data_IF_915612865976
#
_entry.id   IF_915612865976
#
_cell.length_a   1.000
_cell.length_b   1.000
_cell.length_c   1.000
_cell.angle_alpha   90.00
_cell.angle_beta   90.00
_cell.angle_gamma   90.00
#
_symmetry.space_group_name_H-M   'P 1'
#
loop_
_entity.id
_entity.type
_entity.pdbx_description
1 polymer ?
#
# COMPACT_ATOMS: atom_id res chain seq x y z
N UNK A 1 37.39 -17.73 47.46
CA UNK A 1 36.53 -18.02 46.79
C UNK A 1 35.70 -16.65 46.73
N UNK A 2 35.38 -16.40 45.53
CA UNK A 2 34.71 -15.34 44.82
C UNK A 2 33.54 -15.29 45.04
N UNK A 3 32.69 -14.77 46.26
CA UNK A 3 31.40 -14.22 46.09
C UNK A 3 30.83 -13.53 44.72
N UNK A 4 30.48 -14.47 43.56
CA UNK A 4 29.87 -14.02 42.39
C UNK A 4 28.04 -13.41 43.01
N UNK A 5 28.20 -12.19 43.16
CA UNK A 5 26.71 -11.08 43.65
C UNK A 5 25.44 -11.48 42.67
N UNK A 6 24.77 -12.05 43.27
CA UNK A 6 23.74 -12.26 42.62
C UNK A 6 22.63 -11.54 41.88
N UNK A 7 23.17 -9.84 42.04
CA UNK A 7 23.04 -8.96 41.02
C UNK A 7 23.16 -9.27 39.50
N UNK A 8 24.84 -9.24 39.30
CA UNK A 8 25.28 -9.47 38.06
C UNK A 8 24.36 -10.90 37.10
N UNK A 9 24.14 -11.99 37.84
CA UNK A 9 23.33 -13.16 37.31
C UNK A 9 22.04 -12.45 36.72
N UNK A 10 21.51 -11.85 37.46
CA UNK A 10 20.31 -11.31 37.39
C UNK A 10 19.97 -9.82 35.72
N UNK A 11 20.95 -9.21 35.96
CA UNK A 11 21.12 -8.40 34.64
C UNK A 11 21.74 -9.09 33.40
N UNK A 12 22.52 -10.53 33.64
CA UNK A 12 22.61 -11.16 32.07
C UNK A 12 21.47 -12.08 31.62
N UNK A 13 20.77 -12.47 32.67
CA UNK A 13 19.17 -12.95 32.68
C UNK A 13 18.38 -12.09 31.90
N UNK A 14 18.13 -10.98 32.18
CA UNK A 14 17.30 -9.82 31.42
C UNK A 14 18.17 -9.40 30.11
N UNK A 15 19.25 -9.36 29.67
CA UNK A 15 19.78 -8.25 29.03
C UNK A 15 20.05 -9.57 27.63
N UNK A 16 19.89 -10.98 28.00
CA UNK A 16 20.37 -11.88 27.02
C UNK A 16 18.99 -11.80 26.09
N UNK A 17 17.79 -12.35 26.37
CA UNK A 17 16.47 -12.39 25.78
C UNK A 17 16.57 -11.20 24.74
N UNK A 18 16.56 -9.78 25.33
CA UNK A 18 16.11 -8.63 25.00
C UNK A 18 17.49 -8.20 23.82
N UNK A 19 18.72 -8.71 23.68
CA UNK A 19 19.50 -8.72 22.94
C UNK A 19 19.56 -9.16 21.38
N UNK A 20 18.57 -10.85 21.83
CA UNK A 20 18.27 -11.69 21.13
C UNK A 20 16.94 -11.57 20.29
N UNK A 21 15.85 -10.74 21.07
CA UNK A 21 14.91 -9.89 20.45
C UNK A 21 15.40 -8.52 19.58
N UNK A 22 16.15 -8.16 20.03
CA UNK A 22 16.70 -7.22 18.79
C UNK A 22 17.66 -7.26 17.61
N UNK A 23 18.47 -8.78 17.79
CA UNK A 23 19.26 -9.35 16.68
C UNK A 23 17.81 -9.85 15.41
N UNK A 24 16.70 -10.22 16.36
CA UNK A 24 16.06 -11.10 15.68
C UNK A 24 14.83 -10.57 14.85
N UNK A 25 14.69 -9.10 15.51
CA UNK A 25 13.40 -8.77 15.43
C UNK A 25 13.67 -7.27 14.49
N UNK A 26 15.01 -6.67 15.16
CA UNK A 26 15.57 -5.17 14.72
C UNK A 26 15.65 -5.32 13.22
N UNK A 27 16.36 -5.89 12.45
CA UNK A 27 16.32 -6.06 10.87
C UNK A 27 14.80 -6.07 10.42
N UNK A 28 13.50 -6.62 10.79
CA UNK A 28 12.09 -6.49 10.61
C UNK A 28 11.94 -4.84 10.71
N UNK A 29 12.04 -4.63 12.28
CA UNK A 29 11.31 -3.30 12.58
C UNK A 29 12.01 -2.34 11.29
N UNK A 30 13.30 -2.31 11.05
CA UNK A 30 14.36 -1.30 10.49
C UNK A 30 13.84 -1.33 8.93
N UNK A 31 13.18 -2.67 8.91
CA UNK A 31 12.36 -2.75 6.84
C UNK A 31 11.66 -2.01 6.74
N UNK A 32 10.73 -2.33 7.89
CA UNK A 32 9.36 -2.06 8.34
C UNK A 32 9.22 0.04 8.00
N UNK A 33 9.99 0.24 8.97
CA UNK A 33 10.51 1.84 8.62
C UNK A 33 11.33 2.54 7.55
N UNK A 34 11.90 2.01 7.02
CA UNK A 34 12.82 2.48 5.99
C UNK A 34 12.15 1.86 4.25
N UNK A 35 11.23 1.05 4.60
CA UNK A 35 10.45 0.87 3.11
C UNK A 35 8.97 1.50 3.25
N UNK A 36 9.02 3.04 3.65
CA UNK A 36 7.77 3.54 3.52
C UNK A 36 7.52 4.32 2.30
N UNK A 37 6.43 4.30 1.86
CA UNK A 37 6.19 5.30 0.53
C UNK A 37 5.11 6.07 1.03
N UNK A 38 4.87 7.38 0.13
CA UNK A 38 3.75 8.10 0.35
C UNK A 38 2.74 7.36 -0.18
N UNK A 39 1.64 7.40 1.07
CA UNK A 39 0.35 6.58 0.80
C UNK A 39 -0.72 7.54 -0.34
N UNK A 40 -1.69 6.91 -1.24
CA UNK A 40 -2.31 7.12 -2.20
C UNK A 40 -3.56 7.23 -1.34
N UNK A 41 -4.79 7.84 -2.37
CA UNK A 41 -5.88 7.85 -1.87
C UNK A 41 -6.62 7.75 -3.07
N UNK A 42 -7.34 6.55 -3.12
CA UNK A 42 -8.23 6.59 -4.01
C UNK A 42 -9.23 7.07 -4.71
N UNK A 43 -9.60 7.41 -5.17
CA UNK A 43 -11.48 8.04 -5.67
C UNK A 43 -11.82 7.57 -6.25
N UNK A 44 -12.66 6.71 -6.64
CA UNK A 44 -13.34 5.72 -6.95
C UNK A 44 -15.06 6.46 -7.52
N UNK A 45 -15.87 6.60 -8.85
CA UNK A 45 -16.77 6.86 -8.80
C UNK A 45 -17.51 5.84 -7.94
N UNK A 46 -18.78 6.50 -7.29
CA UNK A 46 -19.74 5.90 -6.37
C UNK A 46 -20.44 4.97 -7.25
N UNK A 47 -20.82 3.97 -6.74
CA UNK A 47 -21.40 2.85 -7.03
C UNK A 47 -20.94 1.77 -8.26
N UNK A 48 -19.46 2.13 -8.59
CA UNK A 48 -18.25 1.56 -9.56
C UNK A 48 -18.13 0.06 -8.98
N UNK A 49 -18.22 -1.06 -9.64
CA UNK A 49 -18.29 -2.78 -8.98
C UNK A 49 -17.17 -2.89 -9.71
N UNK A 50 -15.83 -3.40 -10.06
CA UNK A 50 -15.65 -3.57 -11.08
C UNK A 50 -13.62 -3.73 -11.01
N UNK A 51 -12.64 -4.24 -11.74
CA UNK A 51 -11.20 -4.05 -11.67
C UNK A 51 -10.77 -2.41 -11.95
N UNK A 52 -10.32 -2.20 -10.96
CA UNK A 52 -9.85 -0.70 -11.53
C UNK A 52 -8.24 -0.92 -11.85
N UNK A 53 -7.96 0.04 -12.87
CA UNK A 53 -6.46 0.07 -13.30
C UNK A 53 -5.83 1.04 -13.64
N UNK A 54 -4.47 1.66 -13.12
CA UNK A 54 -4.09 2.78 -12.66
C UNK A 54 -2.91 2.13 -13.58
N UNK A 55 -2.14 2.71 -14.52
CA UNK A 55 -0.84 2.92 -15.22
C UNK A 55 -0.02 3.96 -15.46
N UNK A 56 1.37 3.69 -14.66
CA UNK A 56 1.93 4.84 -14.26
C UNK A 56 3.18 4.61 -15.05
N UNK A 57 4.08 6.04 -15.56
CA UNK A 57 4.90 6.24 -15.71
C UNK A 57 4.64 6.37 -17.14
N UNK A 58 3.01 7.01 -17.93
CA UNK A 58 3.47 7.36 -19.07
C UNK A 58 3.69 8.41 -19.39
N UNK A 59 4.43 8.79 -20.14
CA UNK A 59 5.00 10.24 -20.51
C UNK A 59 3.98 11.21 -20.96
N UNK A 60 2.75 10.78 -21.74
CA UNK A 60 1.99 12.30 -22.30
C UNK A 60 0.39 12.05 -21.18
N UNK A 61 1.15 11.31 -20.00
CA UNK A 61 -0.37 11.80 -19.09
C UNK A 61 -0.28 12.83 -18.07
N UNK A 62 -1.11 12.96 -17.55
CA UNK A 62 -0.62 14.45 -15.90
C UNK A 62 0.12 13.27 -14.87
N UNK A 63 0.54 14.19 -14.06
CA UNK A 63 1.00 13.55 -12.92
C UNK A 63 -0.02 13.69 -11.91
N UNK A 64 0.16 12.66 -10.98
CA UNK A 64 -0.62 12.46 -9.73
C UNK A 64 -1.13 13.93 -8.91
N UNK A 65 -2.05 14.45 -8.73
CA UNK A 65 -2.14 15.95 -7.46
C UNK A 65 -1.92 15.01 -6.32
N UNK A 66 -1.65 16.40 -5.60
CA UNK A 66 -1.44 15.90 -4.18
C UNK A 66 -2.00 16.51 -3.18
N UNK A 67 -2.90 15.72 -2.09
CA UNK A 67 -3.45 16.32 -1.13
C UNK A 67 -3.19 16.03 0.53
N UNK A 68 -2.19 16.89 0.50
CA UNK A 68 -1.55 16.88 2.18
C UNK A 68 -0.32 16.10 1.62
N UNK A 69 0.03 14.81 1.95
CA UNK A 69 0.94 13.52 1.84
C UNK A 69 0.34 12.67 1.29
N UNK A 70 -0.94 12.97 0.72
CA UNK A 70 -1.71 11.52 -0.37
C UNK A 70 -1.21 11.98 -1.71
N UNK A 71 -0.91 11.06 -2.34
CA UNK A 71 -1.14 11.54 -4.11
C UNK A 71 -2.48 11.17 -4.17
N UNK A 72 -3.09 11.85 -4.96
CA UNK A 72 -4.64 11.78 -5.33
C UNK A 72 -4.73 10.69 -6.66
N UNK A 73 -5.28 9.60 -6.47
CA UNK A 73 -5.24 8.94 -7.43
C UNK A 73 -6.93 8.76 -8.11
N UNK A 74 -6.84 9.50 -9.28
CA UNK A 74 -9.02 9.64 -9.34
C UNK A 74 -8.75 8.87 -10.72
N UNK A 75 -9.95 7.97 -10.61
CA UNK A 75 -10.42 6.68 -11.54
C UNK A 75 -11.68 7.50 -12.29
N UNK A 76 -11.53 7.79 -13.76
CA UNK A 76 -12.92 7.60 -14.42
C UNK A 76 -13.63 6.70 -14.22
N UNK A 77 -14.95 6.86 -15.04
CA UNK A 77 -16.19 6.64 -14.94
C UNK A 77 -15.69 4.70 -15.32
N UNK A 78 -15.00 4.43 -16.25
CA UNK A 78 -14.60 2.68 -16.36
C UNK A 78 -13.40 2.31 -15.32
N UNK A 79 -13.28 2.71 -14.39
CA UNK A 79 -12.25 2.31 -13.57
C UNK A 79 -10.64 2.33 -14.04
N UNK A 80 -10.44 3.24 -15.08
CA UNK A 80 -9.28 3.40 -15.08
C UNK A 80 -8.50 4.94 -15.29
N UNK A 81 -7.12 4.69 -15.27
CA UNK A 81 -6.47 6.70 -15.07
C UNK A 81 -5.28 6.29 -15.72
N UNK A 82 -4.30 6.98 -16.25
CA UNK A 82 -3.21 6.98 -16.85
C UNK A 82 -2.52 7.93 -15.84
N UNK A 83 -1.09 7.81 -15.89
CA UNK A 83 -0.96 9.00 -15.09
C UNK A 83 1.18 8.81 -15.50
N UNK A 84 1.90 10.23 -15.68
CA UNK A 84 3.26 10.10 -15.59
C UNK A 84 4.01 9.87 -14.38
N UNK A 85 3.07 9.93 -13.15
CA UNK A 85 3.68 9.67 -11.52
C UNK A 85 4.68 8.04 -11.64
N UNK A 86 5.50 8.32 -10.99
CA UNK A 86 6.05 6.93 -10.80
C UNK A 86 5.17 6.09 -9.60
N UNK A 87 4.85 5.03 -9.35
CA UNK A 87 4.27 3.91 -8.46
C UNK A 87 5.83 3.84 -7.69
N UNK A 88 6.09 4.56 -6.34
CA UNK A 88 6.68 4.24 -5.28
C UNK A 88 6.72 2.96 -4.66
N UNK A 89 7.62 2.38 -4.73
CA UNK A 89 8.05 0.96 -4.13
C UNK A 89 8.01 1.03 -2.59
N UNK A 90 7.21 0.26 -1.62
CA UNK A 90 7.41 0.20 -0.05
C UNK A 90 5.69 0.15 0.16
N UNK A 91 5.68 0.25 1.42
CA UNK A 91 4.13 0.28 2.16
C UNK A 91 3.64 1.61 2.45
N UNK A 92 2.15 1.64 2.51
CA UNK A 92 1.79 1.75 2.72
C UNK A 92 0.31 2.58 3.42
N UNK A 93 -0.06 3.67 4.07
CA UNK A 93 -1.25 3.21 4.74
C UNK A 93 -2.22 3.99 3.05
N UNK A 94 -2.91 2.72 2.55
CA UNK A 94 -3.74 3.50 1.42
C UNK A 94 -5.27 4.08 1.69
N UNK A 95 -5.66 4.61 1.13
CA UNK A 95 -7.27 4.68 1.44
C UNK A 95 -8.18 5.01 -0.08
N UNK A 96 -9.18 3.97 0.21
CA UNK A 96 -10.28 4.22 -1.14
C UNK A 96 -11.54 4.75 -0.29
N UNK A 97 -12.28 5.41 -1.66
CA UNK A 97 -13.43 6.25 -1.83
C UNK A 97 -13.61 5.88 -2.93
N UNK A 98 -15.41 5.83 -2.32
CA UNK A 98 -16.04 6.14 -3.29
C UNK A 98 -16.78 7.67 -3.55
N UNK A 99 -16.64 8.56 -4.72
CA UNK A 99 -16.83 10.33 -4.51
C UNK A 99 -18.00 10.01 -5.62
N UNK A 100 -19.25 11.03 -4.84
CA UNK A 100 -19.83 11.69 -5.78
C UNK A 100 -19.67 12.92 -5.69
N UNK A 101 -19.63 13.85 -7.07
CA UNK A 101 -19.18 15.37 -7.14
C UNK A 101 -17.89 15.25 -5.93
N UNK A 102 -18.63 16.40 -4.75
CA UNK A 102 -17.67 16.58 -3.55
C UNK A 102 -18.06 15.87 -2.41
N UNK A 103 -18.51 15.09 -2.42
CA UNK A 103 -19.16 13.80 -1.25
C UNK A 103 -18.09 12.42 -0.97
N UNK A 104 -17.14 12.19 -0.21
CA UNK A 104 -16.76 10.92 -0.28
C UNK A 104 -16.92 9.77 0.87
N UNK A 105 -17.25 8.64 0.65
CA UNK A 105 -17.63 7.28 1.27
C UNK A 105 -16.18 6.52 1.07
N UNK A 106 -15.80 6.46 2.56
CA UNK A 106 -14.75 5.36 2.47
C UNK A 106 -14.71 4.13 2.44
N UNK A 107 -14.20 3.40 1.79
CA UNK A 107 -14.44 1.96 1.12
C UNK A 107 -13.73 1.45 2.59
N UNK A 108 -14.45 0.14 3.47
CA UNK A 108 -13.27 -0.68 4.05
C UNK A 108 -12.33 -1.25 2.94
N UNK A 109 -10.94 -1.32 3.22
CA UNK A 109 -9.75 -2.17 2.55
C UNK A 109 -9.61 -3.07 3.10
N UNK A 110 -10.38 -3.83 4.03
CA UNK A 110 -9.92 -4.93 5.01
C UNK A 110 -9.61 -6.21 4.52
N UNK A 111 -9.27 -6.35 3.53
CA UNK A 111 -8.31 -7.27 2.45
C UNK A 111 -9.23 -8.47 2.68
N UNK A 112 -8.47 -9.25 3.48
CA UNK A 112 -8.90 -10.83 4.08
C UNK A 112 -9.85 -10.50 4.75
N UNK A 113 -10.37 -9.08 5.57
CA UNK A 113 -11.09 -9.37 6.40
C UNK A 113 -12.93 -9.43 5.70
N UNK A 114 -14.03 -9.87 6.30
CA UNK A 114 -15.68 -9.57 6.03
C UNK A 114 -15.81 -8.35 5.68
N UNK A 115 -16.03 -8.13 4.99
CA UNK A 115 -16.89 -6.63 5.06
C UNK A 115 -15.86 -5.41 4.08
N UNK A 116 -14.39 -6.34 3.76
CA UNK A 116 -13.56 -5.72 2.53
C UNK A 116 -14.20 -5.42 1.06
N UNK A 117 -13.80 -4.58 0.65
CA UNK A 117 -14.19 -3.74 -0.60
C UNK A 117 -13.05 -3.85 -1.68
N UNK A 118 -12.40 -4.01 -1.49
CA UNK A 118 -10.74 -3.84 -1.89
C UNK A 118 -9.94 -5.39 -2.11
N UNK A 119 -9.51 -6.03 -3.22
CA UNK A 119 -9.36 -7.16 -3.64
C UNK A 119 -8.15 -7.16 -4.62
N UNK A 120 -7.26 -8.30 -4.52
CA UNK A 120 -6.30 -8.78 -5.54
C UNK A 120 -6.09 -7.52 -6.08
N UNK A 121 -4.90 -7.00 -5.14
CA UNK A 121 -3.82 -6.21 -5.79
C UNK A 121 -2.84 -6.54 -6.49
N UNK A 122 -2.67 -6.24 -7.50
CA UNK A 122 -1.22 -6.80 -8.54
C UNK A 122 -0.62 -5.48 -9.25
N UNK A 123 0.28 -5.64 -9.40
CA UNK A 123 1.33 -4.93 -10.04
C UNK A 123 1.72 -5.38 -11.53
N UNK A 124 1.98 -5.46 -12.66
CA UNK A 124 2.07 -5.71 -13.33
C UNK A 124 3.18 -4.27 -14.27
N UNK A 125 4.40 -5.45 -14.97
CA UNK A 125 5.28 -4.34 -15.19
C UNK A 125 4.72 -4.52 -17.15
N UNK A 126 4.02 -3.23 -18.04
CA UNK A 126 4.33 -3.49 -19.40
C UNK A 126 5.36 -3.38 -19.81
N UNK A 127 5.76 -3.78 -21.72
CA UNK A 127 6.81 -3.84 -21.84
C UNK A 127 7.24 -2.35 -22.88
N UNK A 128 5.77 -1.32 -22.59
CA UNK A 128 5.41 -0.02 -23.37
C UNK A 128 6.92 0.93 -22.59
N UNK A 129 7.95 1.18 -23.51
CA UNK A 129 9.11 1.69 -22.63
C UNK A 129 8.74 3.17 -23.23
N UNK A 130 8.76 3.93 -22.44
CA UNK A 130 9.15 5.69 -22.65
C UNK A 130 9.86 5.98 -22.25
N UNK A 131 11.11 6.65 -21.74
CA UNK A 131 11.36 7.55 -21.80
C UNK A 131 12.84 6.44 -20.81
N UNK A 132 12.88 5.58 -21.60
CA UNK A 132 13.69 3.84 -21.13
C UNK A 132 13.23 3.54 -19.96
N UNK A 133 12.27 3.51 -19.65
CA UNK A 133 11.40 2.81 -18.55
C UNK A 133 10.22 2.49 -18.47
N UNK A 134 9.73 0.94 -18.07
CA UNK A 134 8.55 0.31 -18.60
C UNK A 134 7.35 0.67 -17.83
N UNK A 135 6.42 0.69 -18.54
CA UNK A 135 5.31 1.42 -17.48
C UNK A 135 4.67 0.44 -16.72
N UNK A 136 4.15 0.96 -15.20
CA UNK A 136 3.65 0.20 -14.22
C UNK A 136 2.26 0.18 -14.46
N UNK A 137 1.37 -0.87 -14.39
CA UNK A 137 0.29 -1.05 -14.73
C UNK A 137 -0.42 -2.02 -13.02
N UNK A 138 -1.12 -1.02 -12.26
CA UNK A 138 -1.52 -1.79 -10.94
C UNK A 138 -3.01 -1.77 -10.98
N UNK A 139 -3.38 -3.14 -10.79
CA UNK A 139 -4.56 -3.86 -11.00
C UNK A 139 -5.33 -3.50 -9.23
N UNK A 140 -6.71 -3.49 -8.94
CA UNK A 140 -7.31 -4.04 -7.98
C UNK A 140 -8.71 -3.80 -8.32
N UNK A 141 -9.44 -5.27 -7.66
CA UNK A 141 -10.88 -4.91 -7.33
C UNK A 141 -11.86 -4.17 -6.62
N UNK A 142 -13.07 -3.81 -6.70
CA UNK A 142 -13.43 -3.18 -6.02
C UNK A 142 -15.30 -3.86 -5.74
N UNK A 143 -15.30 -4.26 -5.07
CA UNK A 143 -16.41 -4.29 -4.85
C UNK A 143 -17.07 -5.31 -3.64
N UNK A 144 -17.71 -6.34 -3.14
CA UNK A 144 -17.68 -7.09 -2.01
C UNK A 144 -16.59 -8.54 -2.89
N UNK A 145 -16.89 -9.40 -1.69
CA UNK A 145 -16.17 -10.54 -1.83
C UNK A 145 -16.76 -11.32 -2.63
N UNK A 146 -17.96 -11.31 -2.50
CA UNK A 146 -19.09 -12.75 -3.37
C UNK A 146 -19.10 -11.49 -5.34
N UNK A 147 -18.76 -10.92 -5.63
CA UNK A 147 -19.08 -10.07 -6.34
C UNK A 147 -16.92 -10.34 -7.25
N UNK A 148 -16.18 -10.26 -6.49
CA UNK A 148 -15.04 -10.84 -6.96
C UNK A 148 -14.73 -12.10 -7.64
N UNK A 149 -15.49 -13.42 -6.46
CA UNK A 149 -14.94 -14.46 -6.23
C UNK A 149 -15.79 -15.03 -7.54
N UNK A 150 -16.69 -14.15 -8.47
CA UNK A 150 -17.46 -14.56 -9.26
C UNK A 150 -16.64 -13.95 -11.24
N UNK A 151 -15.81 -12.73 -10.61
CA UNK A 151 -14.82 -12.51 -11.88
C UNK A 151 -13.47 -13.77 -11.99
#
# INVERSE_FOLDING_TARGET
MARVRAGSIAVFVVSLPVLVGIFIYGPFVVDLFLHRRPPSRFLIPAGYVGWIRVEYRVADAPPLPREGTYSLVRVDRGGALRTSSDLPEGWAHDQFFYYAGNSRQALSNAGWCKGGMVWGEEIETKASVHAGQPSLLQKFFVGSEDQFRRK
#
